data_IF_641614362172
#
_entry.id   IF_641614362172
#
_cell.length_a   1.000
_cell.length_b   1.000
_cell.length_c   1.000
_cell.angle_alpha   90.00
_cell.angle_beta   90.00
_cell.angle_gamma   90.00
#
_symmetry.space_group_name_H-M   'P 1'
#
loop_
_entity.id
_entity.type
_entity.pdbx_description
1 polymer ?
#
# COMPACT_ATOMS: atom_id res chain seq x y z
N UNK A 1 -12.83 45.92 38.09
CA UNK A 1 -13.79 44.49 37.47
C UNK A 1 -12.48 44.00 36.36
N UNK A 2 -11.87 43.01 37.17
CA UNK A 2 -10.46 42.10 36.72
C UNK A 2 -10.89 41.24 35.75
N UNK A 3 -10.64 41.29 34.30
CA UNK A 3 -11.18 40.39 33.12
C UNK A 3 -9.77 39.12 33.00
N UNK A 4 -10.20 38.01 33.25
CA UNK A 4 -9.22 36.81 33.43
C UNK A 4 -9.41 36.63 31.81
N UNK A 5 -8.49 36.83 30.90
CA UNK A 5 -8.07 36.33 29.76
C UNK A 5 -8.12 34.67 29.70
N UNK A 6 -8.74 33.80 29.54
CA UNK A 6 -9.20 32.65 29.49
C UNK A 6 -8.13 32.30 28.06
N UNK A 7 -6.81 31.83 28.12
CA UNK A 7 -5.92 31.14 27.09
C UNK A 7 -6.47 30.02 26.25
N UNK A 8 -7.67 29.68 26.02
CA UNK A 8 -7.72 28.52 24.92
C UNK A 8 -6.60 27.71 24.62
N UNK A 9 -5.74 27.24 24.91
CA UNK A 9 -4.91 26.03 24.34
C UNK A 9 -5.50 25.23 23.57
N UNK A 10 -5.67 25.48 21.87
CA UNK A 10 -6.13 24.86 20.54
C UNK A 10 -4.91 23.74 21.05
N UNK A 11 -5.59 22.60 21.13
CA UNK A 11 -4.54 21.28 20.87
C UNK A 11 -4.66 21.26 19.25
N UNK A 12 -3.80 21.36 18.54
CA UNK A 12 -3.58 21.09 18.02
C UNK A 12 -3.55 19.17 17.45
N UNK A 13 -4.44 18.53 16.56
CA UNK A 13 -4.39 17.32 16.38
C UNK A 13 -3.42 16.44 15.74
N UNK A 14 -2.01 16.15 16.52
CA UNK A 14 -1.45 15.68 15.33
C UNK A 14 -1.90 14.31 14.12
N UNK A 15 -1.55 14.80 13.40
CA UNK A 15 -1.98 13.63 12.25
C UNK A 15 -0.55 12.54 12.50
N UNK A 16 -1.16 11.31 12.81
CA UNK A 16 -0.37 10.11 12.85
C UNK A 16 0.35 9.85 11.36
N UNK A 17 1.97 10.29 11.65
CA UNK A 17 2.66 9.29 11.53
C UNK A 17 2.92 7.96 10.76
N UNK A 18 2.53 8.77 9.52
CA UNK A 18 2.82 8.09 7.94
C UNK A 18 4.25 8.23 8.15
N UNK A 19 5.40 8.90 8.60
CA UNK A 19 6.62 9.28 8.34
C UNK A 19 7.49 8.85 9.22
N UNK A 20 7.26 7.94 9.76
CA UNK A 20 7.82 6.82 10.16
C UNK A 20 8.74 6.11 9.72
N UNK A 21 8.01 5.36 8.68
CA UNK A 21 8.63 4.49 7.66
C UNK A 21 9.42 4.89 6.71
N UNK A 22 8.82 5.98 5.98
CA UNK A 22 9.72 6.21 4.92
C UNK A 22 10.94 6.70 5.18
N UNK A 23 12.14 6.19 4.23
CA UNK A 23 13.13 6.15 4.13
C UNK A 23 14.02 5.25 5.26
N UNK A 24 13.28 4.23 5.66
CA UNK A 24 13.76 3.27 6.70
C UNK A 24 14.13 2.12 5.47
N UNK A 25 15.45 1.44 5.65
CA UNK A 25 15.27 -0.28 5.10
C UNK A 25 14.75 -0.99 5.83
N UNK A 26 14.06 -1.81 5.69
CA UNK A 26 13.38 -2.73 5.88
C UNK A 26 13.93 -4.13 5.72
N UNK A 27 13.46 -5.34 6.08
CA UNK A 27 13.14 -5.94 7.77
C UNK A 27 14.58 -5.64 8.27
N UNK A 28 14.28 -5.40 9.59
CA UNK A 28 13.10 -5.30 10.47
C UNK A 28 12.19 -3.93 10.55
N UNK A 29 10.83 -4.21 10.40
CA UNK A 29 9.59 -3.37 10.33
C UNK A 29 9.77 -2.54 11.96
N UNK A 30 9.20 -1.26 11.44
CA UNK A 30 9.02 -0.75 13.43
C UNK A 30 7.63 -1.15 14.11
N UNK A 31 7.41 -0.77 14.85
CA UNK A 31 6.04 -0.53 15.22
C UNK A 31 5.15 -2.26 15.43
N UNK A 32 6.03 -3.38 15.54
CA UNK A 32 5.12 -4.42 15.42
C UNK A 32 4.39 -4.87 14.26
N UNK A 33 4.67 -3.93 13.05
CA UNK A 33 4.57 -4.03 11.94
C UNK A 33 4.97 -5.57 11.15
N UNK A 34 4.65 -5.83 10.12
CA UNK A 34 4.81 -7.14 9.36
C UNK A 34 4.65 -7.12 7.70
N UNK A 35 5.08 -7.62 7.34
CA UNK A 35 4.73 -7.79 5.73
C UNK A 35 3.72 -8.91 5.57
N UNK A 36 2.70 -8.42 5.08
CA UNK A 36 1.47 -9.71 4.69
C UNK A 36 1.53 -9.73 3.28
N UNK A 37 1.89 -9.21 1.92
CA UNK A 37 1.89 -9.30 0.86
C UNK A 37 2.26 -7.92 0.26
N UNK A 38 2.21 -8.22 -1.05
CA UNK A 38 2.61 -7.51 -2.14
C UNK A 38 2.80 -7.93 -4.01
N UNK A 39 3.27 -6.96 -4.09
CA UNK A 39 4.03 -7.20 -5.75
C UNK A 39 5.35 -6.28 -5.64
N UNK A 40 6.15 -7.04 -6.10
CA UNK A 40 7.32 -6.14 -7.21
C UNK A 40 7.30 -6.53 -8.40
N UNK A 41 7.50 -4.64 -8.42
CA UNK A 41 7.50 -3.69 -10.18
C UNK A 41 8.98 -3.47 -10.80
N UNK A 42 8.91 -3.60 -12.31
CA UNK A 42 9.75 -3.79 -12.94
C UNK A 42 9.39 -2.20 -13.53
N UNK A 43 10.34 -1.51 -14.08
CA UNK A 43 10.62 -1.00 -15.45
C UNK A 43 11.04 -1.08 -16.43
N UNK A 44 12.20 -1.86 -15.81
CA UNK A 44 12.56 -2.68 -17.28
C UNK A 44 12.17 -3.92 -17.78
N UNK A 45 12.62 -4.66 -19.24
CA UNK A 45 12.45 -5.63 -19.45
C UNK A 45 14.34 -6.35 -19.24
N UNK A 46 14.76 -5.69 -18.48
CA UNK A 46 16.13 -7.00 -17.77
C UNK A 46 15.81 -7.21 -16.70
N UNK A 47 16.32 -8.43 -16.55
CA UNK A 47 16.25 -9.60 -15.98
C UNK A 47 16.93 -9.28 -14.62
N UNK A 48 17.77 -8.96 -14.51
CA UNK A 48 18.52 -8.15 -13.47
C UNK A 48 18.07 -7.08 -12.69
N UNK A 49 16.88 -6.15 -13.51
CA UNK A 49 16.04 -5.42 -12.87
C UNK A 49 14.23 -5.54 -12.62
N UNK A 50 14.29 -6.99 -12.68
CA UNK A 50 13.05 -7.11 -12.31
C UNK A 50 13.04 -7.17 -10.73
N UNK A 51 11.86 -6.75 -9.89
CA UNK A 51 12.04 -6.39 -8.80
C UNK A 51 12.09 -5.35 -7.94
N UNK A 52 12.98 -4.23 -9.00
CA UNK A 52 13.52 -2.94 -8.50
C UNK A 52 12.43 -2.46 -7.55
N UNK A 53 11.42 -2.61 -7.87
CA UNK A 53 10.60 -1.61 -6.80
C UNK A 53 9.26 -2.71 -6.29
N UNK A 54 8.76 -2.29 -5.21
CA UNK A 54 7.79 -2.94 -4.18
C UNK A 54 6.38 -2.10 -4.42
N UNK A 55 5.29 -2.75 -4.31
CA UNK A 55 4.27 -2.31 -3.56
C UNK A 55 3.31 -3.31 -2.43
N UNK A 56 3.54 -3.14 -1.08
CA UNK A 56 3.60 -3.83 0.03
C UNK A 56 2.38 -3.22 0.85
N UNK A 57 2.19 -4.56 1.62
CA UNK A 57 1.15 -4.35 2.60
C UNK A 57 1.37 -4.52 4.25
N UNK A 58 1.46 -3.63 4.66
CA UNK A 58 2.12 -3.99 6.01
C UNK A 58 0.71 -3.91 7.89
N UNK A 59 0.74 -5.12 7.82
CA UNK A 59 0.07 -5.36 9.41
C UNK A 59 0.47 -5.45 10.43
N UNK A 60 -0.25 -5.33 11.52
CA UNK A 60 0.31 -5.18 12.67
C UNK A 60 -0.03 -6.89 13.29
N UNK A 61 0.88 -7.61 13.61
CA UNK A 61 1.03 -9.29 13.97
C UNK A 61 -0.63 -9.77 14.74
N UNK A 62 -1.36 -10.44 14.20
CA UNK A 62 -2.13 -10.89 15.41
C UNK A 62 -1.61 -11.67 16.81
N UNK A 63 -2.57 -10.97 17.60
CA UNK A 63 -2.49 -11.42 19.33
C UNK A 63 -2.80 -13.39 19.01
N UNK A 64 -3.88 -13.56 17.88
CA UNK A 64 -4.53 -15.08 17.78
C UNK A 64 -3.71 -15.44 16.17
N UNK A 65 -3.26 -16.79 16.32
CA UNK A 65 -2.47 -17.01 15.12
C UNK A 65 -3.61 -17.55 14.14
N UNK A 66 -4.94 -17.73 14.76
CA UNK A 66 -6.35 -18.09 13.63
C UNK A 66 -6.69 -16.61 13.01
N UNK A 67 -5.81 -15.47 13.80
CA UNK A 67 -6.77 -14.21 13.40
C UNK A 67 -6.15 -13.91 11.94
N UNK A 68 -6.94 -12.97 11.05
CA UNK A 68 -6.04 -12.49 9.68
C UNK A 68 -5.57 -10.97 10.37
N UNK A 69 -4.50 -11.04 9.67
CA UNK A 69 -3.71 -9.54 10.46
C UNK A 69 -4.43 -8.34 9.56
N UNK A 70 -4.49 -7.45 10.43
CA UNK A 70 -5.16 -6.43 10.24
C UNK A 70 -4.46 -5.13 9.46
N UNK A 71 -4.48 -5.23 7.99
CA UNK A 71 -3.82 -4.19 7.27
C UNK A 71 -3.87 -3.04 8.12
N UNK A 72 -2.86 -2.41 8.08
CA UNK A 72 -2.12 -0.80 8.21
C UNK A 72 -1.95 0.36 7.54
N UNK A 73 -0.49 -0.49 6.45
CA UNK A 73 -0.53 0.70 5.27
C UNK A 73 -0.32 -0.34 4.20
N UNK A 74 -0.11 0.60 3.24
CA UNK A 74 0.34 0.24 1.86
C UNK A 74 1.50 1.40 1.42
N UNK A 75 2.56 0.36 1.27
CA UNK A 75 3.65 1.35 1.36
C UNK A 75 4.45 0.79 -0.16
N UNK A 76 5.12 2.11 -0.74
CA UNK A 76 6.16 2.21 -1.72
C UNK A 76 7.32 1.10 -1.11
N UNK A 77 8.41 0.72 -2.04
CA UNK A 77 9.71 0.31 -1.45
C UNK A 77 10.32 0.22 -2.94
N UNK A 78 11.77 0.88 -2.26
CA UNK A 78 13.01 0.49 -3.68
C UNK A 78 13.92 -0.54 -3.24
N UNK A 79 14.61 -1.32 -4.39
CA UNK A 79 15.21 -2.80 -3.43
C UNK A 79 16.67 -1.84 -3.32
N UNK A 80 16.94 -2.17 -1.87
CA UNK A 80 18.00 -1.33 -1.22
C UNK A 80 19.47 -2.32 -1.60
N UNK A 81 19.18 -3.42 -1.19
CA UNK A 81 19.85 -4.63 -1.75
C UNK A 81 19.44 -6.08 -1.11
N UNK A 82 20.38 -6.70 -0.65
CA UNK A 82 19.96 -7.96 -0.32
C UNK A 82 20.87 -8.71 0.98
N UNK A 83 20.22 -9.15 1.84
CA UNK A 83 20.82 -10.01 3.14
C UNK A 83 20.42 -11.48 2.97
N UNK A 84 21.51 -12.33 2.17
CA UNK A 84 21.61 -13.87 1.56
C UNK A 84 20.85 -13.52 0.48
N UNK A 85 19.19 -14.24 1.27
CA UNK A 85 17.93 -14.29 0.06
C UNK A 85 17.10 -13.99 0.42
N UNK A 86 17.27 -12.36 1.53
CA UNK A 86 16.16 -11.54 1.80
C UNK A 86 16.66 -10.30 1.26
N UNK A 87 15.28 -10.25 0.55
CA UNK A 87 15.36 -8.82 -0.01
C UNK A 87 15.20 -7.67 1.19
N UNK A 88 15.98 -6.36 0.82
CA UNK A 88 15.76 -5.01 2.01
C UNK A 88 15.53 -4.07 1.12
N UNK A 89 14.78 -3.64 1.71
CA UNK A 89 13.48 -2.40 1.30
C UNK A 89 13.88 -1.33 1.60
N UNK A 90 14.00 -0.11 1.06
CA UNK A 90 14.49 1.20 1.34
C UNK A 90 12.49 1.94 1.64
N UNK A 91 11.71 2.35 2.54
CA UNK A 91 10.54 2.15 2.04
C UNK A 91 10.77 3.81 1.29
N UNK A 92 10.03 4.20 -0.09
CA UNK A 92 10.14 5.38 -0.70
C UNK A 92 8.77 6.39 -0.22
N UNK A 93 7.67 5.73 0.44
CA UNK A 93 5.91 6.49 0.19
C UNK A 93 5.27 4.95 1.59
N UNK A 94 4.58 5.67 2.05
CA UNK A 94 3.91 5.18 2.94
C UNK A 94 2.08 5.38 3.17
N UNK A 95 1.35 4.69 2.84
CA UNK A 95 -0.11 5.54 2.54
C UNK A 95 -0.35 4.67 3.83
N UNK A 96 -1.87 5.40 4.54
CA UNK A 96 -2.54 4.55 5.22
C UNK A 96 -3.58 3.55 4.50
N UNK A 97 -3.73 2.55 5.33
CA UNK A 97 -4.80 1.71 4.42
C UNK A 97 -6.21 2.28 4.73
N UNK A 98 -7.30 2.18 3.61
CA UNK A 98 -8.46 2.88 3.97
C UNK A 98 -9.67 2.19 4.59
N UNK A 99 -10.47 2.84 5.45
CA UNK A 99 -11.48 2.05 6.15
C UNK A 99 -12.28 1.54 5.44
N UNK A 100 -12.27 0.41 5.49
CA UNK A 100 -12.85 -0.34 4.74
C UNK A 100 -13.84 -1.70 5.23
N UNK A 101 -14.62 -2.47 4.47
CA UNK A 101 -15.46 -4.01 4.71
C UNK A 101 -14.23 -4.83 4.34
N UNK A 102 -14.78 -5.93 5.19
CA UNK A 102 -13.91 -7.04 4.86
C UNK A 102 -13.45 -7.98 3.88
N UNK A 103 -14.64 -7.30 2.63
CA UNK A 103 -14.52 -7.52 1.28
C UNK A 103 -13.70 -6.76 0.33
N UNK A 104 -12.86 -5.95 1.35
CA UNK A 104 -12.27 -5.27 0.42
C UNK A 104 -10.30 -5.20 0.51
N UNK A 105 -9.81 -6.04 -0.64
CA UNK A 105 -8.70 -6.42 -0.70
C UNK A 105 -7.72 -5.33 -1.36
N UNK A 106 -6.53 -5.55 -1.26
CA UNK A 106 -5.63 -4.62 -2.46
C UNK A 106 -5.07 -5.48 -3.07
N UNK A 107 -5.50 -4.89 -3.97
CA UNK A 107 -4.77 -5.55 -5.74
C UNK A 107 -3.79 -4.90 -6.44
N UNK A 108 -2.50 -5.19 -7.08
CA UNK A 108 -1.63 -4.90 -7.51
C UNK A 108 -1.32 -5.52 -9.11
N UNK A 109 -0.78 -4.75 -9.85
CA UNK A 109 -0.35 -5.26 -11.13
C UNK A 109 -0.98 -6.13 -11.85
N UNK A 110 -2.45 -6.07 -11.91
CA UNK A 110 -3.69 -6.67 -12.51
C UNK A 110 -4.80 -5.64 -12.45
N UNK A 111 -4.33 -4.88 -12.23
CA UNK A 111 -5.32 -3.41 -12.09
C UNK A 111 -5.42 -2.60 -13.76
N UNK A 112 -6.14 -1.63 -13.76
CA UNK A 112 -6.16 -0.95 -15.27
C UNK A 112 -6.99 0.54 -14.73
N UNK A 113 -6.16 1.34 -15.97
CA UNK A 113 -7.06 2.71 -15.74
C UNK A 113 -7.63 3.17 -17.21
N UNK A 114 -9.12 3.33 -17.23
CA UNK A 114 -10.05 3.43 -18.91
C UNK A 114 -9.60 1.99 -19.36
N UNK A 115 -9.57 1.07 -18.93
CA UNK A 115 -9.35 -0.10 -19.64
C UNK A 115 -8.24 -0.70 -20.37
N UNK A 116 -6.96 0.18 -19.86
CA UNK A 116 -5.75 -0.24 -20.11
C UNK A 116 -5.10 -0.77 -18.96
N UNK A 117 -3.69 -1.99 -19.36
CA UNK A 117 -3.55 -2.03 -18.11
C UNK A 117 -2.51 -1.16 -17.58
N UNK A 118 -2.41 -1.51 -16.06
CA UNK A 118 -1.11 -0.35 -15.63
C UNK A 118 -0.27 -1.38 -14.49
N UNK A 119 0.36 -1.88 -14.58
CA UNK A 119 1.40 -3.17 -13.49
C UNK A 119 2.03 -1.88 -12.62
N UNK A 120 1.93 -0.41 -12.63
CA UNK A 120 1.84 0.49 -11.40
C UNK A 120 0.86 0.93 -11.03
N UNK A 121 0.12 0.32 -10.86
CA UNK A 121 -1.11 0.60 -10.75
C UNK A 121 -1.58 -0.48 -9.34
N UNK A 122 -2.22 0.29 -7.75
CA UNK A 122 -2.43 -0.24 -6.70
C UNK A 122 -3.84 0.09 -6.68
N UNK A 123 -4.97 -1.05 -6.30
CA UNK A 123 -6.28 -0.61 -6.02
C UNK A 123 -6.60 -1.16 -4.70
N UNK A 124 -7.52 -0.84 -3.70
CA UNK A 124 -8.15 -1.69 -2.46
C UNK A 124 -9.82 -1.77 -3.11
N UNK A 125 -9.96 -3.09 -3.64
CA UNK A 125 -11.26 -3.11 -4.21
C UNK A 125 -12.09 -4.02 -3.82
N UNK A 126 -13.50 -4.06 -3.93
CA UNK A 126 -14.55 -5.34 -3.15
C UNK A 126 -14.29 -5.85 -4.19
N UNK A 127 -13.88 -7.45 -3.51
CA UNK A 127 -13.98 -9.22 -4.00
C UNK A 127 -15.34 -9.46 -4.57
N UNK A 128 -15.53 -9.83 -5.22
CA UNK A 128 -16.97 -10.24 -6.22
C UNK A 128 -16.94 -11.30 -6.95
N UNK A 129 -16.78 -12.54 -7.04
CA UNK A 129 -16.06 -13.54 -7.60
C UNK A 129 -17.35 -13.69 -9.04
N UNK A 130 -18.35 -13.02 -8.74
CA UNK A 130 -19.49 -13.21 -10.13
C UNK A 130 -18.90 -12.53 -11.30
N UNK A 131 -18.03 -11.45 -11.23
CA UNK A 131 -17.44 -10.88 -12.15
C UNK A 131 -16.09 -10.84 -12.21
N UNK A 132 -15.29 -11.04 -13.60
CA UNK A 132 -14.38 -11.10 -14.15
C UNK A 132 -13.75 -9.58 -13.75
N UNK A 133 -14.20 -8.19 -13.80
CA UNK A 133 -13.79 -7.13 -13.46
C UNK A 133 -13.72 -6.61 -11.96
N UNK A 134 -12.86 -6.17 -10.92
CA UNK A 134 -13.36 -5.40 -10.03
C UNK A 134 -13.74 -3.88 -10.13
N UNK A 135 -14.92 -3.35 -9.62
CA UNK A 135 -14.99 -2.08 -10.23
C UNK A 135 -15.60 -1.08 -8.92
N UNK A 136 -15.93 -1.81 -7.76
CA UNK A 136 -15.89 -0.95 -6.52
C UNK A 136 -14.49 -1.08 -5.90
N UNK A 137 -14.16 0.42 -6.34
CA UNK A 137 -12.64 0.76 -5.83
C UNK A 137 -12.87 2.04 -4.41
N UNK A 138 -12.05 1.29 -3.23
CA UNK A 138 -12.16 2.28 -1.86
C UNK A 138 -10.95 3.12 -2.42
N UNK A 139 -9.94 2.68 -3.08
CA UNK A 139 -8.71 3.69 -2.70
C UNK A 139 -8.01 3.10 -4.24
N UNK A 140 -7.30 3.68 -5.21
CA UNK A 140 -6.35 3.70 -6.18
C UNK A 140 -5.62 4.53 -5.79
N UNK A 141 -4.18 3.93 -6.02
CA UNK A 141 -3.16 4.78 -6.67
C UNK A 141 -2.18 4.46 -7.52
N UNK A 142 -1.32 5.22 -8.25
CA UNK A 142 0.11 4.49 -9.21
C UNK A 142 1.22 5.11 -8.56
N UNK A 143 1.80 4.34 -8.33
CA UNK A 143 3.05 4.19 -8.13
C UNK A 143 3.71 5.22 -9.22
N UNK A 144 4.81 6.33 -8.71
CA UNK A 144 5.78 6.90 -9.50
C UNK A 144 6.93 6.73 -8.91
N UNK A 145 7.49 5.98 -10.50
CA UNK A 145 9.18 5.52 -9.92
C UNK A 145 10.01 6.77 -9.74
N UNK A 146 9.65 7.80 -10.65
CA UNK A 146 10.62 8.83 -10.56
C UNK A 146 11.07 9.17 -9.37
N UNK A 147 9.58 9.70 -8.84
CA UNK A 147 9.56 10.37 -7.07
C UNK A 147 9.85 9.26 -6.67
N UNK A 148 9.30 7.65 -6.26
CA UNK A 148 9.39 6.62 -5.67
C UNK A 148 8.04 6.83 -4.51
N UNK A 149 6.88 7.86 -4.96
CA UNK A 149 5.57 8.02 -4.26
C UNK A 149 4.47 7.93 -4.90
N UNK A 150 3.14 7.71 -4.07
CA UNK A 150 1.71 7.40 -4.55
C UNK A 150 1.30 8.48 -5.16
N UNK A 151 0.69 8.58 -6.33
CA UNK A 151 0.29 9.33 -6.87
C UNK A 151 -1.24 9.19 -7.51
N UNK A 152 -2.37 9.67 -6.99
CA UNK A 152 -3.80 9.47 -7.42
C UNK A 152 -4.09 8.82 -8.84
N UNK A 153 -4.46 7.63 -9.01
CA UNK A 153 -5.10 7.35 -10.61
C UNK A 153 -5.85 8.16 -11.31
N UNK A 154 -5.67 8.78 -12.62
CA UNK A 154 -6.18 9.42 -13.76
C UNK A 154 -7.11 8.96 -14.11
N UNK A 155 -8.23 8.43 -13.99
CA UNK A 155 -9.13 7.65 -14.75
C UNK A 155 -10.35 6.70 -13.96
N UNK A 156 -10.96 5.55 -14.91
CA UNK A 156 -11.74 4.68 -13.94
C UNK A 156 -11.04 3.79 -13.76
N UNK A 157 -10.77 2.74 -12.69
CA UNK A 157 -9.73 2.03 -12.07
C UNK A 157 -10.70 1.05 -12.14
N UNK A 158 -10.03 -0.09 -12.82
CA UNK A 158 -11.34 -1.59 -12.50
C UNK A 158 -9.95 -2.83 -12.17
N UNK A 159 -9.99 -3.66 -11.16
CA UNK A 159 -8.89 -4.75 -11.04
C UNK A 159 -9.40 -6.21 -11.63
N UNK A 160 -8.64 -6.86 -12.27
CA UNK A 160 -8.81 -8.08 -12.65
C UNK A 160 -9.10 -9.32 -11.50
N UNK A 161 -10.15 -10.04 -11.65
CA UNK A 161 -10.48 -11.11 -10.49
C UNK A 161 -9.90 -12.10 -10.62
N UNK A 162 -8.55 -12.53 -9.99
CA UNK A 162 -8.06 -13.48 -10.09
C UNK A 162 -8.25 -14.40 -9.78
N UNK A 163 -9.70 -14.60 -8.54
CA UNK A 163 -10.33 -15.55 -8.46
C UNK A 163 -11.58 -15.91 -9.63
N UNK A 164 -12.14 -15.13 -10.28
CA UNK A 164 -12.92 -15.55 -11.52
C UNK A 164 -11.90 -16.46 -12.30
N UNK A 165 -10.65 -16.13 -12.52
CA UNK A 165 -10.13 -17.49 -13.25
C UNK A 165 -9.50 -18.72 -12.75
N UNK A 166 -9.34 -18.53 -11.18
CA UNK A 166 -8.76 -19.78 -10.52
C UNK A 166 -7.89 -19.45 -10.66
N UNK A 167 -6.93 -18.40 -10.78
CA UNK A 167 -5.76 -17.98 -9.67
C UNK A 167 -5.43 -17.67 -8.53
#
# INVERSE_FOLDING_TARGET
MRWCLWWLLAAVPATGWASGLVGRTVPPYPDGLQDIGGSCLSDSSDYDRVCDYSIGLLAEAADDADAEPAPRYIVAARLAGRDGQQALWEITDAQPYPKVGEQFHLQTGTCRVDGHDDGMLAAVVRQDPAHEFLTEVAWARRLDLASGKFVPAAGKVDCINEAYFGL
#
